data_IF_231901294011
#
_entry.id   IF_231901294011
#
_cell.length_a   1.000
_cell.length_b   1.000
_cell.length_c   1.000
_cell.angle_alpha   90.00
_cell.angle_beta   90.00
_cell.angle_gamma   90.00
#
_symmetry.space_group_name_H-M   'P 1'
#
loop_
_entity.id
_entity.type
_entity.pdbx_description
1 polymer ?
#
# COMPACT_ATOMS: atom_id res chain seq x y z
N UNK A 1 42.67 -1.44 28.04
CA UNK A 1 42.51 -0.32 26.91
C UNK A 1 42.60 -0.68 25.30
N UNK A 2 41.60 -1.66 25.24
CA UNK A 2 41.31 -2.49 23.66
C UNK A 2 39.94 -2.09 23.19
N UNK A 3 38.92 -1.31 23.81
CA UNK A 3 37.49 -1.60 23.53
C UNK A 3 37.16 -1.15 22.47
N UNK A 4 38.06 -1.00 21.43
CA UNK A 4 37.83 -0.06 19.83
C UNK A 4 38.59 -0.71 18.96
N UNK A 5 38.24 -2.16 18.87
CA UNK A 5 39.54 -2.55 17.17
C UNK A 5 39.40 -1.58 16.57
N UNK A 6 40.49 -1.49 15.30
CA UNK A 6 40.60 -0.31 14.14
C UNK A 6 39.66 -0.71 13.02
N UNK A 7 39.90 -2.39 13.23
CA UNK A 7 39.12 -3.41 12.03
C UNK A 7 37.51 -2.97 12.03
N UNK A 8 36.82 -2.89 13.15
CA UNK A 8 35.28 -2.83 13.45
C UNK A 8 34.66 -1.22 13.10
N UNK A 9 35.85 -0.53 13.22
CA UNK A 9 35.68 1.09 12.60
C UNK A 9 35.22 0.54 11.09
N UNK A 10 36.58 0.50 10.59
CA UNK A 10 37.04 0.54 9.01
C UNK A 10 35.90 -0.53 8.94
N UNK A 11 35.53 -1.07 9.05
CA UNK A 11 34.25 -2.16 8.61
C UNK A 11 33.23 -1.69 8.86
N UNK A 12 32.71 -1.07 9.64
CA UNK A 12 31.41 0.01 10.04
C UNK A 12 31.43 1.06 9.08
N UNK A 13 32.57 1.33 8.64
CA UNK A 13 32.61 2.55 7.94
C UNK A 13 32.39 2.62 6.46
N UNK A 14 33.07 0.82 6.22
CA UNK A 14 32.50 0.48 4.74
C UNK A 14 31.08 -0.22 4.46
N UNK A 15 30.41 -0.93 5.24
CA UNK A 15 29.40 -1.10 5.09
C UNK A 15 28.39 0.62 5.15
N UNK A 16 28.39 0.74 6.11
CA UNK A 16 27.56 2.62 6.15
C UNK A 16 28.02 2.95 4.61
N UNK A 17 29.45 3.22 4.38
CA UNK A 17 29.28 3.76 2.96
C UNK A 17 28.66 2.86 1.61
N UNK A 18 29.03 1.81 1.54
CA UNK A 18 29.06 0.95 0.54
C UNK A 18 26.81 1.31 0.21
N UNK A 19 26.18 1.01 1.59
CA UNK A 19 24.83 1.06 2.08
C UNK A 19 24.07 2.17 1.34
N UNK A 20 24.65 3.53 2.08
CA UNK A 20 24.71 4.69 1.01
C UNK A 20 24.50 4.85 -0.33
N UNK A 21 25.79 4.44 -0.89
CA UNK A 21 26.23 4.06 -2.40
C UNK A 21 24.69 3.43 -2.88
N UNK A 22 24.16 1.91 -2.31
CA UNK A 22 23.22 1.54 -2.85
C UNK A 22 22.13 2.49 -2.95
N UNK A 23 21.90 2.84 -1.64
CA UNK A 23 20.88 3.65 -1.55
C UNK A 23 20.54 4.77 -2.73
N UNK A 24 21.40 5.84 -3.06
CA UNK A 24 22.07 6.64 -4.02
C UNK A 24 21.37 5.78 -5.27
N UNK A 25 21.98 4.59 -5.51
CA UNK A 25 21.79 4.19 -6.64
C UNK A 25 19.96 3.79 -6.82
N UNK A 26 19.34 3.16 -6.00
CA UNK A 26 18.05 2.94 -6.23
C UNK A 26 17.26 3.82 -6.16
N UNK A 27 17.48 5.11 -5.68
CA UNK A 27 17.09 6.43 -5.90
C UNK A 27 16.78 6.79 -7.43
N UNK A 28 18.06 7.58 -7.39
CA UNK A 28 18.12 7.45 -8.94
C UNK A 28 17.93 6.40 -10.12
N UNK A 29 18.04 5.35 -10.01
CA UNK A 29 17.22 4.31 -10.86
C UNK A 29 15.94 4.23 -10.86
N UNK A 30 15.01 4.23 -9.70
CA UNK A 30 13.74 4.08 -9.08
C UNK A 30 13.08 5.96 -9.98
N UNK A 31 14.01 7.02 -10.34
CA UNK A 31 13.43 8.21 -10.30
C UNK A 31 13.32 8.22 -12.05
N UNK A 32 14.68 7.63 -12.90
CA UNK A 32 14.68 7.39 -13.88
C UNK A 32 13.60 6.13 -14.99
N UNK A 33 13.42 5.45 -13.75
CA UNK A 33 12.25 3.98 -14.18
C UNK A 33 10.81 4.98 -14.10
N UNK A 34 10.61 5.80 -13.09
CA UNK A 34 9.33 6.29 -13.37
C UNK A 34 9.18 7.77 -14.34
N UNK A 35 10.05 8.19 -14.45
CA UNK A 35 10.45 9.63 -15.17
C UNK A 35 9.85 8.39 -16.63
N UNK A 36 10.54 7.93 -17.65
CA UNK A 36 10.14 6.81 -18.40
C UNK A 36 9.47 5.70 -18.30
N UNK A 37 8.49 5.97 -17.87
CA UNK A 37 7.69 4.75 -17.28
C UNK A 37 6.42 4.13 -18.58
N UNK A 38 6.46 5.12 -19.19
CA UNK A 38 5.36 5.49 -20.47
C UNK A 38 5.58 4.53 -21.45
N UNK A 39 7.12 5.19 -21.68
CA UNK A 39 7.58 4.48 -22.73
C UNK A 39 8.60 3.19 -22.38
N UNK A 40 8.67 2.04 -21.57
CA UNK A 40 9.11 1.32 -21.10
C UNK A 40 7.75 0.26 -21.07
N UNK A 41 6.60 0.79 -20.74
CA UNK A 41 5.67 -0.03 -20.77
C UNK A 41 5.29 -0.16 -22.14
N UNK A 42 5.22 0.69 -23.08
CA UNK A 42 5.21 0.77 -24.67
C UNK A 42 6.16 -0.23 -25.05
N UNK A 43 7.50 -0.11 -24.94
CA UNK A 43 7.73 -0.92 -25.47
C UNK A 43 7.97 -2.12 -24.96
N UNK A 44 7.52 -2.86 -23.99
CA UNK A 44 6.97 -3.80 -22.95
C UNK A 44 5.93 -4.88 -24.12
N UNK A 45 5.04 -4.19 -24.56
CA UNK A 45 3.76 -4.02 -24.97
C UNK A 45 4.46 -4.63 -26.40
N UNK A 46 5.05 -3.95 -27.32
CA UNK A 46 6.12 -4.45 -28.57
C UNK A 46 5.98 -5.86 -28.78
N UNK A 47 6.73 -6.34 -27.43
CA UNK A 47 7.18 -7.72 -27.48
C UNK A 47 5.75 -8.48 -27.35
N UNK A 48 4.80 -8.19 -27.48
CA UNK A 48 3.52 -9.21 -27.29
C UNK A 48 3.14 -9.58 -28.37
N UNK A 49 2.72 -10.54 -28.58
CA UNK A 49 1.90 -10.83 -29.77
C UNK A 49 0.95 -10.27 -30.44
N UNK A 50 0.07 -9.93 -31.27
CA UNK A 50 -0.36 -8.83 -32.04
C UNK A 50 -2.20 -9.41 -31.59
N UNK A 51 -2.47 -10.62 -30.88
CA UNK A 51 -3.61 -11.19 -30.72
C UNK A 51 -3.81 -11.43 -29.60
N UNK A 52 -2.86 -10.51 -28.36
CA UNK A 52 -3.02 -10.62 -26.71
C UNK A 52 -2.80 -9.15 -26.42
N UNK A 53 -2.57 -7.97 -27.53
CA UNK A 53 -2.12 -6.82 -27.35
C UNK A 53 -3.45 -6.05 -26.58
N UNK A 54 -4.72 -6.58 -26.88
CA UNK A 54 -5.96 -5.57 -25.95
C UNK A 54 -6.27 -6.55 -24.54
N UNK A 55 -5.61 -8.00 -24.68
CA UNK A 55 -5.57 -8.38 -23.55
C UNK A 55 -4.79 -8.34 -22.50
N UNK A 56 -3.16 -7.66 -22.91
CA UNK A 56 -2.37 -7.30 -22.03
C UNK A 56 -2.46 -5.92 -21.32
N UNK A 57 -3.19 -5.19 -22.29
CA UNK A 57 -3.49 -3.73 -21.92
C UNK A 57 -4.61 -3.70 -20.71
N UNK A 58 -5.69 -4.63 -20.90
CA UNK A 58 -6.48 -4.73 -19.69
C UNK A 58 -5.95 -5.53 -18.72
N UNK A 59 -5.06 -6.69 -18.90
CA UNK A 59 -4.18 -6.87 -17.65
C UNK A 59 -3.83 -6.00 -16.72
N UNK A 60 -2.67 -5.03 -17.94
CA UNK A 60 -2.08 -4.26 -16.94
C UNK A 60 -3.09 -3.31 -16.15
N UNK A 61 -4.46 -2.69 -16.77
CA UNK A 61 -5.27 -1.79 -16.05
C UNK A 61 -5.98 -2.51 -14.69
N UNK A 62 -5.81 -3.60 -14.79
CA UNK A 62 -6.55 -4.58 -13.74
C UNK A 62 -5.67 -4.41 -12.74
N UNK A 63 -4.56 -5.17 -13.06
CA UNK A 63 -3.10 -4.96 -12.01
C UNK A 63 -3.01 -3.40 -11.29
N UNK A 64 -2.80 -2.22 -12.31
CA UNK A 64 -2.84 -0.90 -11.72
C UNK A 64 -4.45 -0.19 -10.89
N UNK A 65 -5.56 -1.11 -11.30
CA UNK A 65 -6.44 -1.06 -10.39
C UNK A 65 -6.57 -1.56 -8.84
N UNK A 66 -5.75 -2.42 -8.63
CA UNK A 66 -5.13 -3.34 -7.56
C UNK A 66 -4.35 -2.39 -7.04
N UNK A 67 -3.08 -1.94 -7.56
CA UNK A 67 -2.78 -0.98 -7.17
C UNK A 67 -2.95 0.48 -6.78
N UNK A 68 -3.94 0.98 -7.48
CA UNK A 68 -4.63 2.34 -6.83
C UNK A 68 -5.89 1.67 -5.53
N UNK A 69 -6.29 1.01 -5.46
CA UNK A 69 -7.14 0.25 -4.80
C UNK A 69 -6.33 0.16 -3.36
N UNK A 70 -5.28 -0.68 -3.67
CA UNK A 70 -4.15 -0.86 -2.25
C UNK A 70 -3.98 0.65 -1.74
N UNK A 71 -3.25 1.57 -2.45
CA UNK A 71 -3.00 3.21 -2.09
C UNK A 71 -4.11 3.37 -1.04
N UNK A 72 -5.34 3.15 -1.64
CA UNK A 72 -6.88 4.02 -1.10
C UNK A 72 -7.18 3.58 0.27
N UNK A 73 -6.84 1.78 0.38
CA UNK A 73 -6.73 1.48 1.60
C UNK A 73 -5.90 1.57 2.64
N UNK A 74 -4.68 2.09 1.86
CA UNK A 74 -3.54 2.21 3.11
C UNK A 74 -4.29 4.02 4.15
N UNK A 75 -4.39 4.97 2.56
CA UNK A 75 -4.84 6.07 3.17
C UNK A 75 -5.55 5.89 4.23
N UNK A 76 -7.10 5.07 4.20
CA UNK A 76 -8.11 4.96 5.20
C UNK A 76 -7.47 3.83 6.34
N UNK A 77 -6.04 2.91 6.23
CA UNK A 77 -5.90 2.46 7.75
C UNK A 77 -5.33 3.26 8.22
N UNK A 78 -4.56 4.26 7.56
CA UNK A 78 -3.57 5.13 8.26
C UNK A 78 -4.41 6.19 9.38
N UNK A 79 -5.28 6.63 8.32
CA UNK A 79 -6.41 7.85 9.29
C UNK A 79 -6.96 6.94 10.52
N UNK A 80 -7.56 5.72 10.39
CA UNK A 80 -7.82 4.91 11.14
C UNK A 80 -6.52 4.97 12.56
N UNK A 81 -5.65 4.69 12.17
CA UNK A 81 -4.28 4.57 12.83
C UNK A 81 -3.87 5.58 13.86
N UNK A 82 -4.05 7.20 12.81
CA UNK A 82 -3.90 8.26 13.20
C UNK A 82 -4.94 8.48 14.27
N UNK A 83 -6.08 8.53 14.09
CA UNK A 83 -7.29 8.95 14.97
C UNK A 83 -7.09 8.02 16.08
N UNK A 84 -7.30 6.75 16.18
CA UNK A 84 -6.83 5.94 17.31
C UNK A 84 -6.03 6.33 17.97
N UNK A 85 -4.51 7.03 17.72
CA UNK A 85 -3.91 6.98 18.53
C UNK A 85 -3.79 8.27 18.82
N UNK A 86 -3.80 9.37 18.17
CA UNK A 86 -4.59 10.90 18.55
C UNK A 86 -5.62 10.82 20.03
N UNK A 87 -6.63 9.68 19.80
CA UNK A 87 -7.67 9.51 20.60
C UNK A 87 -6.85 8.92 21.74
N UNK A 88 -6.35 8.02 21.84
CA UNK A 88 -5.88 6.66 23.10
C UNK A 88 -4.92 7.80 23.44
N UNK A 89 -4.02 8.95 23.62
CA UNK A 89 -2.92 9.60 23.70
C UNK A 89 -3.75 10.66 24.23
N UNK A 90 -5.00 11.39 23.96
CA UNK A 90 -5.41 12.43 24.21
C UNK A 90 -6.25 12.00 25.80
N UNK A 91 -6.82 10.64 25.29
CA UNK A 91 -7.56 10.02 26.94
C UNK A 91 -6.50 9.74 27.70
N UNK A 92 -5.19 9.60 27.82
CA UNK A 92 -4.44 9.36 28.78
C UNK A 92 -3.75 11.24 29.36
N UNK A 93 -4.24 12.19 28.12
CA UNK A 93 -3.66 12.97 28.68
C UNK A 93 -2.32 13.50 28.42
N UNK A 94 -1.88 12.61 27.29
CA UNK A 94 -0.19 12.76 26.66
C UNK A 94 0.18 14.46 26.30
N UNK A 95 0.82 15.04 26.74
CA UNK A 95 1.24 16.47 25.63
C UNK A 95 1.21 15.87 24.59
N UNK A 96 1.00 16.74 23.34
CA UNK A 96 0.63 16.44 21.86
C UNK A 96 -0.33 15.41 21.38
N UNK A 97 -0.58 15.32 22.27
CA UNK A 97 -1.79 13.89 21.72
C UNK A 97 -1.92 13.94 19.99
N UNK A 98 -2.41 15.47 19.09
CA UNK A 98 -2.78 15.22 18.02
C UNK A 98 -1.40 15.46 17.10
N UNK A 99 -0.24 15.89 17.74
CA UNK A 99 0.89 15.39 16.67
C UNK A 99 1.35 13.78 16.83
N UNK A 100 1.16 13.12 18.06
CA UNK A 100 1.54 11.76 17.89
C UNK A 100 0.44 11.07 16.88
N UNK A 101 -0.64 10.93 16.78
CA UNK A 101 -1.91 10.87 15.90
C UNK A 101 -1.46 10.95 14.60
N UNK A 102 -1.14 12.44 13.89
CA UNK A 102 -0.37 12.76 12.80
C UNK A 102 0.79 11.99 12.20
N UNK A 103 1.67 11.88 13.28
CA UNK A 103 2.32 11.66 12.89
C UNK A 103 2.79 10.16 12.94
N UNK A 104 1.46 9.63 13.48
CA UNK A 104 1.60 7.63 13.73
C UNK A 104 0.60 7.40 11.90
N UNK A 105 -0.39 8.57 12.02
CA UNK A 105 -1.40 8.28 10.60
C UNK A 105 -0.26 8.73 9.30
N UNK A 106 1.03 9.13 9.38
CA UNK A 106 1.57 9.44 8.22
C UNK A 106 3.01 8.48 8.40
N UNK A 107 3.05 7.87 9.41
CA UNK A 107 4.25 6.64 9.35
C UNK A 107 3.68 5.23 8.76
N UNK A 108 2.47 5.43 9.21
CA UNK A 108 1.83 3.77 8.68
C UNK A 108 1.77 4.20 7.66
N UNK A 109 1.68 5.37 6.78
CA UNK A 109 1.60 5.66 5.06
C UNK A 109 2.82 4.99 4.49
N UNK A 110 3.85 6.15 4.91
CA UNK A 110 5.08 5.75 4.19
C UNK A 110 5.72 4.80 4.87
N UNK A 111 6.00 4.30 6.17
CA UNK A 111 6.56 3.42 6.47
C UNK A 111 5.93 2.26 7.76
N UNK A 112 5.25 1.58 7.18
CA UNK A 112 4.12 0.64 7.66
C UNK A 112 4.94 0.33 9.76
N UNK A 113 6.21 0.30 9.66
CA UNK A 113 6.98 -0.18 10.39
C UNK A 113 7.11 1.42 11.68
N UNK A 114 6.92 2.41 11.32
CA UNK A 114 6.90 4.05 11.94
C UNK A 114 6.33 4.24 12.94
N UNK A 115 4.87 3.27 13.49
CA UNK A 115 3.96 3.45 14.17
C UNK A 115 5.19 3.34 15.21
N UNK A 116 6.05 2.37 15.37
CA UNK A 116 7.17 1.94 16.08
C UNK A 116 8.01 2.86 16.92
N UNK A 117 8.31 3.96 15.39
CA UNK A 117 9.27 5.01 16.12
C UNK A 117 8.59 6.20 16.93
N UNK A 118 7.08 6.09 16.33
CA UNK A 118 6.23 7.18 17.12
C UNK A 118 6.08 6.72 18.30
N UNK A 119 5.68 5.62 18.76
CA UNK A 119 6.03 4.95 20.35
C UNK A 119 7.21 4.65 20.90
N UNK A 120 8.05 5.02 20.42
CA UNK A 120 9.57 5.40 21.54
C UNK A 120 9.47 6.98 21.61
N UNK A 121 9.35 8.14 20.76
CA UNK A 121 9.45 9.38 20.96
C UNK A 121 7.95 9.21 22.16
N UNK A 122 6.70 8.89 21.79
CA UNK A 122 6.06 9.22 22.87
C UNK A 122 6.15 8.40 24.06
N UNK A 123 6.96 7.34 24.30
CA UNK A 123 7.15 6.93 25.81
C UNK A 123 8.43 8.02 25.92
N UNK A 124 9.25 8.46 25.39
CA UNK A 124 10.33 9.27 25.75
C UNK A 124 9.38 10.39 26.80
N UNK A 125 8.52 11.12 25.98
CA UNK A 125 7.50 12.24 26.49
C UNK A 125 7.25 11.56 27.25
N UNK A 126 6.43 10.82 27.76
CA UNK A 126 5.34 10.12 28.70
C UNK A 126 6.54 10.37 29.99
N UNK A 127 7.81 9.48 29.75
CA UNK A 127 8.45 9.61 31.24
C UNK A 127 9.29 10.95 31.62
N UNK A 128 9.46 11.94 30.58
CA UNK A 128 9.76 13.17 30.95
C UNK A 128 9.11 14.38 31.40
N UNK A 129 7.23 14.47 30.56
CA UNK A 129 6.49 15.16 30.98
C UNK A 129 6.03 14.96 31.64
N UNK A 130 5.18 13.44 31.64
CA UNK A 130 4.46 12.79 32.44
C UNK A 130 2.61 13.47 31.94
N UNK A 131 1.80 12.72 32.55
CA UNK A 131 0.56 12.59 31.96
C UNK A 131 0.41 14.47 32.90
N UNK A 132 -0.94 15.32 31.67
CA UNK A 132 -1.47 16.25 31.90
C UNK A 132 -2.49 16.69 33.10
N UNK A 133 -3.32 15.05 33.04
CA UNK A 133 -4.38 14.96 34.20
C UNK A 133 -4.62 13.59 34.90
N UNK A 134 -3.71 12.61 34.65
CA UNK A 134 -3.70 11.07 35.63
C UNK A 134 -2.92 11.67 36.82
N UNK A 135 -3.04 11.77 38.21
CA UNK A 135 -1.91 11.79 38.93
C UNK A 135 -1.14 10.36 39.59
N UNK A 136 -0.29 9.86 38.08
CA UNK A 136 0.84 8.99 38.31
C UNK A 136 1.79 8.83 38.28
N UNK A 137 2.84 8.10 38.77
CA UNK A 137 4.27 8.88 38.41
C UNK A 137 4.69 8.16 36.77
N UNK A 138 5.41 8.98 36.48
CA UNK A 138 6.09 8.91 35.36
C UNK A 138 6.57 7.89 34.49
N UNK A 139 7.14 6.83 35.31
CA UNK A 139 7.36 5.86 34.78
C UNK A 139 5.79 4.89 34.58
N UNK A 140 5.04 4.84 35.57
CA UNK A 140 3.72 4.25 35.15
C UNK A 140 2.85 4.72 34.11
N UNK A 141 3.36 6.00 33.84
CA UNK A 141 2.40 7.03 32.80
C UNK A 141 3.09 6.45 31.45
N UNK A 142 4.37 6.14 31.42
CA UNK A 142 5.06 5.84 30.20
C UNK A 142 4.80 4.29 29.88
N UNK A 143 4.40 3.36 30.66
CA UNK A 143 4.26 1.74 30.25
C UNK A 143 2.53 1.80 29.80
N UNK A 144 2.08 2.91 30.57
CA UNK A 144 0.21 3.11 30.13
C UNK A 144 0.17 3.40 28.78
N UNK A 145 1.28 4.31 28.46
CA UNK A 145 0.88 5.14 27.23
C UNK A 145 1.74 4.34 26.07
N UNK A 146 3.08 3.61 26.67
CA UNK A 146 3.16 2.14 25.84
C UNK A 146 2.41 0.91 25.71
N UNK A 147 1.79 0.87 26.50
CA UNK A 147 0.36 -0.24 26.53
C UNK A 147 -0.17 0.01 25.34
N UNK A 148 -0.71 1.29 25.05
CA UNK A 148 -2.26 1.41 24.43
C UNK A 148 -1.23 1.28 22.81
N UNK A 149 0.08 2.45 22.45
CA UNK A 149 0.59 1.87 21.67
C UNK A 149 0.44 0.64 20.99
N UNK A 150 0.57 -0.54 21.91
CA UNK A 150 0.92 -1.65 21.42
C UNK A 150 -0.28 -2.63 21.28
N UNK A 151 -1.45 -2.19 21.84
CA UNK A 151 -2.65 -2.56 22.19
C UNK A 151 -3.12 -1.68 20.57
N UNK A 152 -2.95 -0.71 20.35
CA UNK A 152 -3.38 -0.23 18.58
C UNK A 152 -2.38 -1.06 17.43
N UNK A 153 -1.21 -1.34 18.09
CA UNK A 153 -0.59 -1.89 16.70
C UNK A 153 -1.44 -3.88 16.84
N UNK A 154 -1.27 -4.56 17.78
CA UNK A 154 -2.28 -5.56 17.78
C UNK A 154 -3.12 -5.64 17.15
N UNK A 155 -4.19 -4.87 17.32
CA UNK A 155 -5.79 -4.30 16.53
C UNK A 155 -5.21 -4.18 14.96
N UNK A 156 -4.49 -3.05 14.77
CA UNK A 156 -4.24 -3.09 13.46
C UNK A 156 -3.47 -4.04 12.88
N UNK A 157 -2.81 -4.93 13.25
CA UNK A 157 -2.00 -6.01 12.58
C UNK A 157 -3.02 -7.03 12.36
N UNK A 158 -3.71 -7.62 13.76
CA UNK A 158 -4.48 -8.62 13.92
C UNK A 158 -6.01 -8.71 12.84
N UNK A 159 -6.08 -6.99 12.66
CA UNK A 159 -7.88 -6.91 12.88
C UNK A 159 -7.87 -6.08 11.48
N UNK A 160 -7.66 -4.87 11.74
CA UNK A 160 -7.58 -3.93 10.71
C UNK A 160 -7.05 -3.44 9.81
N UNK A 161 -5.88 -4.32 9.05
CA UNK A 161 -5.03 -4.52 8.13
C UNK A 161 -5.54 -5.81 7.72
N UNK A 162 -6.22 -6.78 7.99
CA UNK A 162 -6.53 -7.79 7.09
C UNK A 162 -7.94 -7.27 6.90
N UNK A 163 -8.23 -6.78 7.33
CA UNK A 163 -9.99 -6.12 7.35
C UNK A 163 -10.17 -5.22 6.00
N UNK A 164 -8.95 -4.19 6.41
CA UNK A 164 -9.82 -3.02 5.47
C UNK A 164 -8.85 -3.17 4.27
N UNK A 165 -8.02 -4.04 4.11
CA UNK A 165 -7.42 -4.54 2.73
C UNK A 165 -7.91 -5.80 2.05
N UNK A 166 -8.61 -6.92 2.76
CA UNK A 166 -9.47 -7.75 2.21
C UNK A 166 -10.64 -6.72 1.63
N UNK A 167 -11.24 -5.88 1.81
CA UNK A 167 -12.39 -5.25 1.43
C UNK A 167 -12.00 -4.34 0.39
N UNK A 168 -10.45 -3.75 0.27
CA UNK A 168 -9.65 -2.84 -0.47
C UNK A 168 -9.67 -3.81 -1.87
N UNK A 169 -9.58 -4.83 -1.93
CA UNK A 169 -9.12 -5.64 -2.84
C UNK A 169 -9.59 -6.94 -3.37
N UNK A 170 -10.60 -6.48 -2.47
CA UNK A 170 -12.03 -7.51 -2.80
C UNK A 170 -11.56 -9.29 -2.79
N UNK A 171 -10.82 -9.01 -1.20
CA UNK A 171 -10.32 -10.45 -0.96
C UNK A 171 -11.05 -11.21 0.26
N UNK A 172 -11.04 -11.98 0.92
CA UNK A 172 -11.57 -12.25 1.99
C UNK A 172 -10.09 -12.37 2.68
N UNK A 173 -10.25 -11.64 3.80
CA UNK A 173 -9.08 -10.93 4.70
C UNK A 173 -8.52 -12.15 5.41
N UNK A 174 -9.11 -13.51 5.86
CA UNK A 174 -8.46 -14.29 5.99
C UNK A 174 -7.00 -15.03 5.14
N UNK A 175 -7.61 -14.91 3.66
CA UNK A 175 -6.37 -14.95 2.40
C UNK A 175 -5.01 -14.16 2.74
N UNK A 176 -5.78 -12.33 2.88
CA UNK A 176 -5.03 -11.48 3.69
C UNK A 176 -4.24 -11.38 4.70
N UNK A 177 -4.17 -12.39 5.70
CA UNK A 177 -3.80 -12.43 7.00
C UNK A 177 -2.92 -13.44 6.82
N UNK A 178 -3.66 -14.63 6.09
CA UNK A 178 -2.38 -15.90 6.01
C UNK A 178 -1.47 -15.44 4.88
N UNK A 179 -1.45 -14.76 4.19
CA UNK A 179 -0.22 -14.17 2.84
C UNK A 179 0.80 -13.13 3.84
N UNK A 180 -0.05 -12.85 4.99
CA UNK A 180 0.92 -11.83 5.95
C UNK A 180 1.73 -12.44 6.70
N UNK A 181 1.21 -13.49 7.39
CA UNK A 181 2.19 -14.49 8.40
C UNK A 181 2.87 -15.39 7.39
N UNK A 182 2.29 -15.50 6.09
CA UNK A 182 3.35 -16.73 5.02
C UNK A 182 4.72 -15.97 5.18
N UNK A 183 4.37 -14.60 4.53
CA UNK A 183 5.67 -13.66 4.38
C UNK A 183 6.43 -13.29 5.35
N UNK A 184 5.83 -13.08 6.59
CA UNK A 184 6.62 -13.21 7.58
C UNK A 184 7.46 -14.32 7.99
N UNK A 185 7.42 -15.06 7.69
CA UNK A 185 7.97 -16.37 8.26
C UNK A 185 8.97 -16.61 7.09
N UNK A 186 8.91 -16.20 5.85
CA UNK A 186 9.77 -16.51 4.60
C UNK A 186 10.93 -15.98 4.27
N UNK A 187 10.65 -13.95 4.41
CA UNK A 187 11.61 -13.25 4.45
C UNK A 187 11.48 -12.18 5.29
N UNK A 188 10.72 -12.23 6.35
CA UNK A 188 10.54 -11.36 7.42
C UNK A 188 9.70 -10.41 7.20
N UNK A 189 9.88 -9.16 7.54
CA UNK A 189 9.02 -7.69 7.67
C UNK A 189 8.89 -6.92 6.43
N UNK A 190 10.16 -7.36 6.14
CA UNK A 190 10.42 -6.44 4.30
C UNK A 190 9.40 -7.06 3.42
N UNK A 191 9.09 -8.18 3.13
CA UNK A 191 8.53 -8.92 2.15
C UNK A 191 7.04 -8.91 3.01
N UNK A 192 6.67 -8.77 3.97
CA UNK A 192 5.55 -8.64 4.75
C UNK A 192 4.67 -6.95 4.22
N UNK A 193 5.35 -6.23 3.75
CA UNK A 193 5.24 -4.72 3.48
C UNK A 193 4.56 -5.00 2.04
N UNK A 194 5.17 -5.83 0.94
CA UNK A 194 4.69 -5.58 -0.26
C UNK A 194 3.87 -6.64 -0.51
N UNK A 195 3.57 -7.66 0.29
CA UNK A 195 2.49 -9.24 -0.04
C UNK A 195 1.31 -8.66 -0.42
N UNK A 196 0.30 -7.48 0.00
CA UNK A 196 -0.75 -7.30 0.06
C UNK A 196 -0.81 -6.74 -1.99
N UNK A 197 -0.07 -6.02 -2.29
CA UNK A 197 -0.47 -5.43 -3.51
C UNK A 197 -0.27 -6.50 -4.65
N UNK A 198 1.11 -7.46 -4.17
CA UNK A 198 1.53 -8.80 -4.84
C UNK A 198 0.78 -9.79 -4.94
N UNK A 199 -0.31 -10.25 -4.18
CA UNK A 199 -0.49 -10.92 -3.77
C UNK A 199 -2.09 -10.44 -4.85
N UNK A 200 -2.60 -9.74 -4.73
CA UNK A 200 -3.57 -8.59 -5.51
C UNK A 200 -3.44 -8.61 -6.62
N UNK A 201 -1.68 -8.62 -7.44
CA UNK A 201 -1.46 -8.34 -9.19
C UNK A 201 -1.51 -9.80 -9.09
N UNK A 202 -0.91 -10.88 -8.40
CA UNK A 202 -0.62 -12.24 -8.82
C UNK A 202 -1.96 -12.99 -8.74
N UNK A 203 -3.47 -12.28 -8.05
CA UNK A 203 -4.27 -13.20 -7.97
C UNK A 203 -5.33 -12.37 -9.28
N UNK A 204 -5.28 -11.46 -9.91
CA UNK A 204 -5.50 -10.86 -11.30
C UNK A 204 -4.56 -11.54 -12.32
N UNK A 205 -3.79 -11.87 -12.33
CA UNK A 205 -3.02 -12.83 -13.10
C UNK A 205 -3.11 -14.07 -13.07
N UNK A 206 -3.42 -14.82 -12.23
CA UNK A 206 -4.08 -16.21 -12.18
C UNK A 206 -5.43 -16.04 -13.35
N UNK A 207 -6.55 -15.52 -12.22
CA UNK A 207 -7.45 -15.37 -13.32
C UNK A 207 -7.77 -15.37 -14.46
N UNK A 208 -6.53 -14.27 -14.97
CA UNK A 208 -6.08 -14.48 -16.61
C UNK A 208 -5.68 -15.42 -17.07
N UNK A 209 -5.14 -16.15 -16.64
CA UNK A 209 -4.42 -17.59 -17.05
C UNK A 209 -5.23 -18.53 -16.89
N UNK A 210 -5.83 -18.99 -16.20
CA UNK A 210 -7.65 -19.67 -15.80
C UNK A 210 -8.42 -19.85 -16.58
N UNK A 211 -8.83 -18.09 -17.22
CA UNK A 211 -9.32 -18.01 -18.15
C UNK A 211 -9.41 -18.92 -19.75
N UNK A 212 -8.16 -17.99 -19.71
CA UNK A 212 -7.34 -18.22 -20.89
C UNK A 212 -7.21 -19.95 -21.36
N UNK A 213 -7.12 -20.99 -19.91
CA UNK A 213 -6.46 -22.06 -20.15
C UNK A 213 -7.79 -23.14 -20.09
N UNK A 214 -8.99 -22.70 -19.60
CA UNK A 214 -10.32 -23.42 -19.35
C UNK A 214 -11.05 -22.75 -20.81
N UNK A 215 -10.48 -21.60 -21.86
CA UNK A 215 -11.29 -21.57 -23.41
C UNK A 215 -12.56 -20.58 -22.68
N UNK A 216 -11.96 -20.11 -21.98
CA UNK A 216 -13.41 -19.07 -21.35
C UNK A 216 -13.35 -17.44 -21.12
N UNK A 217 -13.90 -16.71 -21.72
CA UNK A 217 -13.26 -15.02 -21.95
C UNK A 217 -13.02 -14.27 -20.88
N UNK A 218 -11.96 -14.01 -20.94
CA UNK A 218 -11.31 -13.31 -19.00
C UNK A 218 -12.19 -11.86 -19.30
N UNK A 219 -12.36 -11.35 -20.20
CA UNK A 219 -13.04 -10.11 -19.38
C UNK A 219 -14.43 -9.98 -20.24
N UNK A 220 -15.40 -10.97 -20.02
CA UNK A 220 -17.02 -10.73 -20.37
C UNK A 220 -17.51 -9.41 -20.80
N UNK A 221 -16.89 -8.34 -20.22
CA UNK A 221 -17.47 -7.23 -20.20
C UNK A 221 -17.92 -6.70 -21.30
N UNK A 222 -15.89 -6.79 -22.39
CA UNK A 222 -15.47 -6.02 -23.11
C UNK A 222 -17.00 -6.49 -24.54
N UNK A 223 -17.76 -7.83 -24.59
CA UNK A 223 -18.62 -8.71 -25.09
C UNK A 223 -19.90 -7.06 -25.04
N UNK A 224 -20.53 -6.64 -24.18
CA UNK A 224 -21.64 -6.22 -23.80
C UNK A 224 -21.19 -4.72 -24.60
N UNK A 225 -19.89 -4.57 -24.24
CA UNK A 225 -19.60 -2.99 -24.79
C UNK A 225 -19.67 -3.14 -26.41
N UNK A 226 -19.31 -3.79 -26.83
CA UNK A 226 -19.22 -4.22 -28.32
C UNK A 226 -20.61 -4.73 -29.02
N UNK A 227 -21.25 -5.52 -28.48
CA UNK A 227 -22.66 -5.91 -28.21
C UNK A 227 -23.76 -4.93 -28.46
N UNK A 228 -23.75 -3.84 -27.54
CA UNK A 228 -24.22 -2.43 -27.15
C UNK A 228 -23.94 -1.95 -28.08
N UNK A 229 -23.07 -1.28 -28.80
CA UNK A 229 -22.82 -0.50 -29.81
C UNK A 229 -23.11 -0.64 -31.31
N UNK A 230 -23.53 -2.42 -30.88
CA UNK A 230 -23.83 -3.09 -32.83
C UNK A 230 -25.39 -2.83 -32.66
N UNK A 231 -25.57 -2.73 -31.54
CA UNK A 231 -27.33 -2.52 -31.15
C UNK A 231 -27.86 -1.26 -31.34
N UNK A 232 -26.99 -0.08 -31.49
CA UNK A 232 -27.17 1.28 -31.58
C UNK A 232 -27.96 1.61 -32.98
N UNK A 233 -29.28 1.87 -33.19
CA UNK A 233 -29.50 2.05 -34.51
C UNK A 233 -28.81 3.11 -35.66
N UNK A 234 -28.07 2.75 -36.14
CA UNK A 234 -27.74 3.87 -37.13
C UNK A 234 -28.65 5.19 -37.41
N UNK A 235 -28.06 6.63 -36.98
CA UNK A 235 -28.63 7.78 -37.05
C UNK A 235 -29.52 7.85 -38.67
N UNK A 236 -30.74 7.62 -38.78
CA UNK A 236 -31.25 7.88 -39.99
C UNK A 236 -31.12 9.37 -40.43
N UNK A 237 -30.22 9.41 -41.02
CA UNK A 237 -30.15 10.57 -41.85
C UNK A 237 -31.65 11.26 -42.30
N UNK A 238 -32.09 11.73 -41.78
CA UNK A 238 -33.37 12.37 -42.35
C UNK A 238 -33.41 13.27 -43.70
N UNK A 239 -33.34 12.45 -44.70
CA UNK A 239 -33.76 13.15 -46.06
C UNK A 239 -34.60 14.20 -45.67
N UNK A 240 -34.06 15.41 -46.15
CA UNK A 240 -34.72 16.55 -45.85
C UNK A 240 -35.78 16.93 -46.97
N UNK A 241 -36.94 17.41 -46.95
CA UNK A 241 -38.10 17.30 -47.75
C UNK A 241 -37.79 18.44 -48.79
N UNK A 242 -37.13 18.49 -49.87
CA UNK A 242 -37.34 19.19 -50.87
C UNK A 242 -38.53 20.36 -50.78
N UNK A 243 -37.84 21.56 -51.16
CA UNK A 243 -38.91 22.01 -51.12
C UNK A 243 -39.31 22.94 -51.55
N UNK A 244 -40.50 22.60 -52.14
CA UNK A 244 -41.33 22.89 -53.19
C UNK A 244 -41.81 24.22 -53.56
N UNK A 245 -41.28 25.04 -54.17
CA UNK A 245 -41.52 26.15 -54.87
C UNK A 245 -42.75 26.31 -55.29
N UNK A 246 -43.52 27.53 -54.85
CA UNK A 246 -44.10 28.21 -55.62
C UNK A 246 -44.15 29.64 -55.22
#
# INVERSE_FOLDING_TARGET
>A
DSLIQPDIILGAIQTTTTNVGWLFVILVSTFYLLQDWARLREWLFQWIPEGYNEDMRRLYSEVNTVWGRYFRGQLRLSLIIGFLTGFGTAVVGLPGAVIFGISAGVFDILLSVGPVLVTIVAAIVALFAGSTFLPVTNIVFMLIVVGIFAAIQIIENLWLRPSVMGQSLNMHPAVVFIAIIASLALAGVLTALIIIPVLGSVAVIIRYLHAKIVDIEPWPDMLRSENGRSQQPTPVTKTQPIKKTD
#
